data_IF_489263941761
#
_entry.id   IF_489263941761
#
_cell.length_a   1.000
_cell.length_b   1.000
_cell.length_c   1.000
_cell.angle_alpha   90.00
_cell.angle_beta   90.00
_cell.angle_gamma   90.00
#
_symmetry.space_group_name_H-M   'P 1'
#
loop_
_entity.id
_entity.type
_entity.pdbx_description
1 polymer ?
#
# COMPACT_ATOMS: atom_id res chain seq x y z
N UNK A 1 26.16 -11.13 -15.67
CA UNK A 1 26.04 -9.88 -15.63
C UNK A 1 24.31 -9.57 -15.42
N UNK A 2 23.63 -10.10 -14.12
CA UNK A 2 21.98 -10.16 -14.18
C UNK A 2 22.42 -8.44 -13.98
N UNK A 3 21.53 -7.69 -14.75
CA UNK A 3 20.96 -6.76 -14.85
C UNK A 3 19.39 -7.02 -13.73
N UNK A 4 19.62 -6.49 -12.73
CA UNK A 4 18.34 -6.37 -12.02
C UNK A 4 17.92 -5.38 -12.65
N UNK A 5 16.82 -5.66 -13.49
CA UNK A 5 15.64 -4.63 -13.51
C UNK A 5 14.82 -4.65 -12.94
N UNK A 6 15.11 -3.23 -11.60
CA UNK A 6 14.01 -2.78 -10.98
C UNK A 6 13.05 -2.26 -11.71
N UNK A 7 12.17 -3.22 -11.37
CA UNK A 7 10.53 -2.75 -12.02
C UNK A 7 10.29 -1.68 -11.17
N UNK A 8 10.01 -0.40 -11.97
CA UNK A 8 9.61 0.99 -11.81
C UNK A 8 8.20 0.64 -11.43
N UNK A 9 7.99 0.00 -10.02
CA UNK A 9 6.50 -0.22 -9.62
C UNK A 9 6.05 1.38 -9.39
N UNK A 10 4.65 1.52 -10.04
CA UNK A 10 4.36 3.12 -9.81
C UNK A 10 3.13 2.60 -8.32
N UNK A 11 3.06 3.60 -7.96
CA UNK A 11 2.44 3.43 -6.52
C UNK A 11 1.21 2.57 -6.89
N UNK A 12 0.23 1.63 -5.44
CA UNK A 12 -0.65 1.19 -5.74
C UNK A 12 -1.54 2.38 -5.66
N UNK A 13 -2.60 2.44 -6.59
CA UNK A 13 -3.79 3.72 -6.00
C UNK A 13 -4.65 2.50 -4.59
N UNK A 14 -5.19 3.26 -4.02
CA UNK A 14 -5.95 2.89 -2.64
C UNK A 14 -7.27 3.01 -3.47
N UNK A 15 -8.26 2.14 -3.47
CA UNK A 15 -9.74 2.18 -3.98
C UNK A 15 -10.66 2.15 -2.87
N UNK A 16 -10.19 1.25 -1.83
CA UNK A 16 -11.10 1.09 -0.64
C UNK A 16 -10.32 0.78 0.49
N UNK A 17 -10.62 1.23 1.88
CA UNK A 17 -10.37 0.42 3.02
C UNK A 17 -11.18 -0.11 3.78
N UNK A 18 -11.52 -1.72 4.34
CA UNK A 18 -12.64 -2.22 4.66
C UNK A 18 -12.50 -3.83 4.89
N UNK A 19 -13.64 -4.20 6.16
CA UNK A 19 -13.17 -5.40 6.73
C UNK A 19 -14.08 -6.24 5.97
N UNK A 20 -13.96 -7.59 5.59
CA UNK A 20 -14.61 -8.63 5.01
C UNK A 20 -15.17 -10.10 5.70
N UNK A 21 -15.46 -10.73 5.31
CA UNK A 21 -15.82 -12.35 6.26
C UNK A 21 -14.23 -12.61 6.24
N UNK A 22 -13.03 -12.37 5.72
CA UNK A 22 -11.58 -12.79 5.46
C UNK A 22 -10.61 -11.72 6.51
N UNK A 23 -11.25 -10.56 7.14
CA UNK A 23 -10.95 -9.98 7.86
C UNK A 23 -10.40 -8.17 7.12
N UNK A 24 -9.58 -7.66 7.56
CA UNK A 24 -9.71 -6.23 7.24
C UNK A 24 -8.16 -6.41 6.42
N UNK A 25 -8.67 -5.66 5.34
CA UNK A 25 -8.05 -5.19 3.89
C UNK A 25 -7.69 -3.87 3.08
N UNK A 26 -7.19 -3.86 2.22
CA UNK A 26 -7.59 -2.25 1.02
C UNK A 26 -7.52 -3.68 0.24
N UNK A 27 -8.71 -2.72 -1.09
CA UNK A 27 -8.38 -2.87 -2.58
C UNK A 27 -7.51 -1.66 -2.76
N UNK A 28 -6.41 -2.39 -3.22
CA UNK A 28 -5.62 -1.98 -4.72
C UNK A 28 -5.91 -1.51 -6.00
N UNK A 29 -5.80 -0.87 -7.03
CA UNK A 29 -5.50 -1.06 -8.06
C UNK A 29 -3.64 -0.83 -8.05
N UNK A 30 -3.03 -2.21 -8.80
CA UNK A 30 -1.63 -2.04 -9.11
C UNK A 30 -1.80 -1.42 -10.84
N UNK A 31 -0.91 -1.15 -11.50
CA UNK A 31 -0.62 -0.98 -12.61
C UNK A 31 1.45 -1.76 -12.84
N UNK A 32 1.25 -2.28 -13.88
CA UNK A 32 2.52 -3.12 -14.31
C UNK A 32 2.41 -2.78 -15.79
N UNK A 33 3.81 -3.17 -15.85
CA UNK A 33 4.11 -3.10 -17.17
C UNK A 33 3.23 -4.01 -18.24
N UNK A 34 2.60 -4.99 -17.83
CA UNK A 34 2.06 -5.61 -18.40
C UNK A 34 0.29 -5.58 -18.59
N UNK A 35 0.08 -4.55 -17.71
CA UNK A 35 -1.12 -4.17 -17.41
C UNK A 35 -1.69 -3.67 -16.12
N UNK A 36 -3.04 -3.49 -15.84
CA UNK A 36 -3.68 -3.43 -14.65
C UNK A 36 -4.15 -4.27 -13.81
N UNK A 37 -4.41 -4.87 -12.45
CA UNK A 37 -4.79 -5.79 -11.61
C UNK A 37 -5.32 -4.88 -10.59
N UNK A 38 -7.03 -5.25 -9.79
CA UNK A 38 -7.18 -5.10 -8.78
C UNK A 38 -7.23 -5.90 -7.75
N UNK A 39 -7.04 -6.04 -6.52
CA UNK A 39 -6.46 -7.17 -5.64
C UNK A 39 -6.78 -6.56 -4.87
N UNK A 40 -7.14 -7.81 -3.52
CA UNK A 40 -7.30 -7.68 -2.25
C UNK A 40 -6.19 -8.13 -1.54
N UNK A 41 -5.59 -6.65 -1.06
CA UNK A 41 -4.48 -7.15 0.04
C UNK A 41 -4.27 -6.92 1.29
N UNK A 42 -4.63 -7.84 2.17
CA UNK A 42 -4.72 -8.23 3.39
C UNK A 42 -3.65 -7.72 4.18
N UNK A 43 -4.82 -7.07 5.55
CA UNK A 43 -3.58 -6.03 6.49
C UNK A 43 -3.92 -6.65 7.97
N UNK A 44 -2.73 -6.76 8.92
CA UNK A 44 -3.28 -6.61 10.12
C UNK A 44 -4.07 -5.65 10.71
N UNK A 45 -4.65 -5.40 11.76
CA UNK A 45 -5.63 -4.85 12.30
C UNK A 45 -5.44 -3.59 12.73
N UNK A 46 -4.00 -3.53 13.04
CA UNK A 46 -3.22 -2.56 13.54
C UNK A 46 -2.61 -1.83 12.55
N UNK A 47 -2.15 -1.81 11.03
CA UNK A 47 -2.02 -1.46 10.34
C UNK A 47 -3.23 -1.14 9.46
N UNK A 48 -4.60 -1.35 9.36
CA UNK A 48 -5.70 -1.11 8.92
C UNK A 48 -6.33 -0.29 9.63
N UNK A 49 -6.05 0.11 11.19
CA UNK A 49 -6.73 1.01 11.92
C UNK A 49 -5.75 2.57 11.68
N UNK A 50 -3.83 2.38 11.21
CA UNK A 50 -3.51 3.00 11.38
C UNK A 50 -4.24 3.95 9.29
N UNK A 51 -3.95 2.81 8.47
CA UNK A 51 -4.42 3.71 7.10
C UNK A 51 -5.53 4.02 7.18
N UNK A 52 -6.88 3.22 7.76
CA UNK A 52 -8.06 4.44 7.95
C UNK A 52 -8.04 5.67 8.48
N UNK A 53 -7.20 5.77 9.99
CA UNK A 53 -7.25 6.86 10.13
C UNK A 53 -6.94 8.27 8.91
N UNK A 54 -5.63 7.73 8.35
CA UNK A 54 -5.42 8.34 7.70
C UNK A 54 -6.24 8.83 6.49
N UNK A 55 -6.23 7.76 6.22
CA UNK A 55 -7.40 8.70 5.06
C UNK A 55 -8.66 9.31 5.77
N UNK A 56 -9.60 8.50 6.87
CA UNK A 56 -9.87 9.57 7.51
C UNK A 56 -10.08 11.10 7.39
N UNK A 57 -8.62 11.05 8.10
CA UNK A 57 -8.15 13.00 8.24
C UNK A 57 -8.06 13.86 7.32
N UNK A 58 -8.38 13.34 6.10
CA UNK A 58 -8.48 14.31 4.84
C UNK A 58 -7.40 14.92 4.70
N UNK A 59 -6.32 14.86 4.19
CA UNK A 59 -5.21 15.19 4.35
C UNK A 59 -4.95 16.75 3.87
N UNK A 60 -5.93 16.99 2.13
CA UNK A 60 -6.56 18.05 1.70
C UNK A 60 -8.11 18.64 1.67
N UNK A 61 -8.04 19.67 1.60
CA UNK A 61 -9.71 20.13 1.82
C UNK A 61 -10.62 19.39 0.62
N UNK A 62 -11.33 18.67 1.05
CA UNK A 62 -12.36 17.63 1.04
C UNK A 62 -13.16 18.32 -0.04
N UNK A 63 -13.66 19.93 -0.04
CA UNK A 63 -14.36 20.78 -1.09
C UNK A 63 -13.60 20.74 -2.48
N UNK A 64 -12.12 20.67 -2.79
CA UNK A 64 -10.96 20.75 -4.37
C UNK A 64 -11.28 19.70 -4.74
N UNK A 65 -11.77 19.27 -4.98
CA UNK A 65 -11.94 17.80 -5.97
C UNK A 65 -11.51 16.87 -5.71
N UNK A 66 -11.88 15.64 -6.73
CA UNK A 66 -11.40 14.21 -6.63
C UNK A 66 -9.55 14.18 -5.93
N UNK A 67 -9.77 13.85 -5.00
CA UNK A 67 -8.45 13.49 -4.05
C UNK A 67 -8.29 11.93 -3.97
N UNK A 68 -7.18 11.09 -4.07
CA UNK A 68 -6.97 9.75 -3.83
C UNK A 68 -5.74 9.58 -3.53
N UNK A 69 -6.03 8.28 -2.72
CA UNK A 69 -4.42 7.71 -1.75
C UNK A 69 -3.88 6.73 -2.60
N UNK A 70 -2.48 6.56 -2.49
CA UNK A 70 -1.69 5.99 -3.25
C UNK A 70 -0.51 5.27 -1.77
N UNK A 71 -0.42 3.37 -2.02
CA UNK A 71 0.26 2.96 -0.85
C UNK A 71 2.06 2.75 -1.91
N UNK A 72 2.70 3.51 -1.34
CA UNK A 72 3.85 3.23 -1.53
C UNK A 72 4.95 1.98 -1.68
N UNK A 73 5.52 1.77 -2.76
CA UNK A 73 6.24 0.32 -2.96
C UNK A 73 7.47 -0.12 -1.78
N UNK A 74 7.47 0.44 -0.77
CA UNK A 74 8.78 0.88 0.20
C UNK A 74 8.62 1.12 1.29
N UNK A 75 9.79 0.48 2.29
CA UNK A 75 9.40 0.45 3.82
C UNK A 75 10.88 0.99 4.30
N UNK A 76 10.76 2.08 4.94
CA UNK A 76 12.31 2.06 5.86
C UNK A 76 12.45 1.36 7.18
N UNK A 77 13.38 0.90 7.32
CA UNK A 77 13.77 0.23 8.92
C UNK A 77 14.69 1.53 9.44
N UNK A 78 13.60 1.88 10.93
CA UNK A 78 14.05 2.64 11.95
C UNK A 78 14.67 1.93 12.73
N UNK A 79 15.32 2.57 13.78
CA UNK A 79 15.60 2.56 15.25
C UNK A 79 15.37 3.24 16.05
N UNK A 80 14.09 2.66 16.84
CA UNK A 80 13.92 3.85 18.00
C UNK A 80 15.09 3.57 19.04
N UNK A 81 15.70 4.76 19.03
CA UNK A 81 17.00 5.28 19.98
C UNK A 81 16.86 4.92 21.58
N UNK A 82 15.74 5.34 22.30
CA UNK A 82 15.64 4.92 23.58
C UNK A 82 15.60 3.51 23.57
N UNK A 83 14.76 2.54 23.06
CA UNK A 83 14.42 1.84 23.31
C UNK A 83 15.31 0.17 22.54
N UNK A 84 15.56 0.63 21.60
CA UNK A 84 16.56 -0.65 20.92
C UNK A 84 15.50 -1.49 19.93
N UNK A 85 14.19 -0.93 19.72
CA UNK A 85 13.28 -1.50 18.59
C UNK A 85 13.60 -1.10 17.63
N UNK A 86 13.30 -2.24 16.55
CA UNK A 86 13.19 -1.56 15.38
C UNK A 86 12.13 -1.55 14.83
N UNK A 87 11.56 -0.44 14.26
CA UNK A 87 10.61 -0.06 13.79
C UNK A 87 10.41 -0.38 11.69
N UNK A 88 9.25 -0.50 11.40
CA UNK A 88 8.93 -0.56 10.34
C UNK A 88 8.74 1.21 9.93
N UNK A 89 8.47 1.84 8.84
CA UNK A 89 8.13 3.01 8.51
C UNK A 89 7.65 3.02 6.87
N UNK A 90 6.02 2.60 6.84
CA UNK A 90 6.05 2.57 5.06
C UNK A 90 5.29 4.22 4.82
N UNK A 91 4.80 4.42 3.85
CA UNK A 91 4.12 5.51 3.18
C UNK A 91 2.93 5.56 2.53
N UNK A 92 1.92 6.14 3.00
CA UNK A 92 1.05 6.81 1.85
C UNK A 92 0.88 7.79 1.72
N UNK A 93 1.12 8.09 -0.05
CA UNK A 93 0.81 9.69 -1.05
C UNK A 93 -0.59 10.07 -0.90
N UNK A 94 -0.94 10.99 -1.07
CA UNK A 94 -2.41 11.49 -0.40
C UNK A 94 -2.05 12.73 -1.99
N UNK A 95 -3.07 12.57 -3.03
CA UNK A 95 -2.98 13.23 -4.57
C UNK A 95 -4.03 13.73 -4.80
N UNK A 96 -3.97 14.94 -4.97
CA UNK A 96 -5.21 15.86 -5.22
C UNK A 96 -4.61 16.90 -6.55
N UNK A 97 -5.47 16.40 -7.69
CA UNK A 97 -4.87 17.18 -8.71
C UNK A 97 -2.77 17.23 -8.88
N UNK A 98 -2.59 18.31 -9.11
CA UNK A 98 -0.73 18.58 -9.38
C UNK A 98 -0.14 18.60 -7.91
N UNK A 99 -0.92 18.45 -6.71
CA UNK A 99 -0.97 18.27 -5.27
C UNK A 99 -0.50 17.13 -5.26
N UNK A 100 0.53 16.95 -4.11
CA UNK A 100 0.51 15.36 -3.59
C UNK A 100 1.62 15.69 -1.72
N UNK A 101 1.23 14.76 -1.08
CA UNK A 101 1.36 14.38 0.41
C UNK A 101 2.31 13.70 0.64
N UNK A 102 3.26 13.19 1.37
CA UNK A 102 3.64 12.25 1.84
C UNK A 102 3.21 12.09 3.06
N UNK A 103 2.64 10.62 3.67
CA UNK A 103 2.16 10.54 4.78
C UNK A 103 3.30 9.26 5.65
N UNK A 104 4.48 9.05 6.48
CA UNK A 104 4.29 8.11 6.88
C UNK A 104 3.45 7.76 8.24
N UNK A 105 3.83 6.23 8.49
CA UNK A 105 3.03 5.85 9.47
C UNK A 105 4.40 4.55 9.82
N UNK A 106 4.35 4.25 11.47
CA UNK A 106 4.87 3.30 11.44
C UNK A 106 4.06 1.42 11.11
N UNK A 107 4.52 0.74 10.45
CA UNK A 107 3.54 -0.82 9.92
C UNK A 107 4.32 -1.92 11.10
N UNK A 108 3.41 -3.20 10.92
CA UNK A 108 3.48 -4.03 11.37
C UNK A 108 4.92 -4.53 10.67
N UNK A 109 5.66 -5.64 11.15
CA UNK A 109 6.72 -6.85 10.69
C UNK A 109 6.27 -7.40 9.24
N UNK A 110 4.53 -7.97 9.34
CA UNK A 110 4.20 -8.55 8.32
C UNK A 110 4.03 -7.51 7.16
N UNK A 111 3.51 -6.54 7.63
CA UNK A 111 3.25 -5.33 6.33
C UNK A 111 4.35 -5.16 5.57
N UNK A 112 5.81 -5.22 6.12
CA UNK A 112 6.67 -4.63 5.88
C UNK A 112 7.24 -5.93 4.91
N UNK A 113 7.46 -7.16 5.11
CA UNK A 113 7.83 -8.01 4.93
C UNK A 113 6.98 -8.30 3.16
N UNK A 114 5.19 -7.85 3.47
CA UNK A 114 4.60 -7.58 2.12
C UNK A 114 4.72 -6.95 1.23
N UNK A 115 5.13 -5.55 1.45
CA UNK A 115 5.51 -4.25 0.69
C UNK A 115 7.24 -4.93 -0.22
N UNK A 116 7.91 -5.66 0.81
CA UNK A 116 9.19 -6.21 0.40
C UNK A 116 9.21 -7.18 -1.03
N UNK A 117 8.27 -8.48 -0.59
CA UNK A 117 7.68 -9.28 -1.58
C UNK A 117 7.49 -8.30 -2.75
N UNK A 118 6.29 -7.62 -3.04
CA UNK A 118 5.64 -7.02 -4.02
C UNK A 118 6.91 -6.54 -5.07
N UNK A 119 7.55 -5.48 -4.03
CA UNK A 119 9.08 -4.88 -4.70
C UNK A 119 10.11 -5.97 -5.40
N UNK A 120 10.22 -7.02 -4.62
CA UNK A 120 11.44 -7.93 -5.11
C UNK A 120 10.45 -9.26 -6.54
N UNK A 121 9.41 -9.58 -6.02
CA UNK A 121 9.37 -10.59 -6.13
C UNK A 121 7.85 -10.36 -7.30
N UNK A 122 7.48 -9.14 -7.65
CA UNK A 122 6.07 -8.90 -8.12
C UNK A 122 6.65 -8.59 -9.80
N UNK A 123 6.49 -8.62 -11.03
CA UNK A 123 7.01 -8.61 -12.29
C UNK A 123 5.99 -8.24 -13.42
N UNK A 124 4.38 -9.04 -12.78
CA UNK A 124 3.50 -9.18 -13.82
C UNK A 124 2.33 -9.10 -13.37
N UNK A 125 1.12 -8.97 -13.91
CA UNK A 125 -0.18 -9.30 -13.69
C UNK A 125 -0.16 -11.10 -12.51
N UNK A 126 0.28 -12.21 -13.85
CA UNK A 126 0.10 -13.09 -13.42
C UNK A 126 0.63 -13.71 -11.81
N UNK A 127 1.46 -12.69 -11.47
CA UNK A 127 2.22 -13.02 -10.04
C UNK A 127 1.04 -12.49 -8.92
N UNK A 128 0.28 -11.61 -8.93
CA UNK A 128 -1.02 -11.18 -8.35
C UNK A 128 -2.09 -12.21 -8.69
N UNK A 129 -2.62 -13.14 -9.73
CA UNK A 129 -3.64 -13.70 -9.90
C UNK A 129 -4.07 -14.26 -8.57
N UNK A 130 -3.44 -14.36 -7.68
CA UNK A 130 -3.90 -15.28 -6.30
C UNK A 130 -4.50 -14.11 -5.32
N UNK A 131 -4.18 -13.35 -5.74
CA UNK A 131 -4.99 -12.10 -4.37
C UNK A 131 -5.92 -10.78 -5.58
N UNK A 132 -6.52 -12.11 -6.86
CA UNK A 132 -7.71 -10.97 -7.34
C UNK A 132 -9.09 -10.12 -6.57
N UNK A 133 -8.83 -9.37 -7.25
CA UNK A 133 -10.26 -8.75 -5.93
C UNK A 133 -11.58 -9.79 -6.61
N UNK A 134 -11.53 -10.24 -7.87
CA UNK A 134 -12.89 -10.99 -7.92
C UNK A 134 -12.52 -12.32 -7.42
N UNK A 135 -11.80 -13.06 -7.06
CA UNK A 135 -11.67 -14.41 -5.81
C UNK A 135 -12.73 -14.32 -4.73
N UNK A 136 -12.55 -12.94 -4.28
CA UNK A 136 -13.24 -12.66 -2.39
C UNK A 136 -14.45 -11.57 -2.66
N UNK A 137 -15.10 -11.62 -4.08
CA UNK A 137 -16.79 -11.35 -4.24
C UNK A 137 -17.17 -12.21 -3.90
N UNK A 138 -17.95 -12.25 -2.03
CA UNK A 138 -18.72 -13.04 -1.94
C UNK A 138 -20.15 -12.15 -1.36
#
# INVERSE_FOLDING_TARGET
>A
MDYAIQADHQNMKILKASIDCFGSHLKLKITLPDGNIVIRWGLADEDYLRIRNIIKENYFDSLEGEYHYELLPYVVVSLDKPNGKQKFLASLRCVQGKKAARIEFECSERFAGNIEWFKKDVRCIQDLKHLKWEKFNV
#
